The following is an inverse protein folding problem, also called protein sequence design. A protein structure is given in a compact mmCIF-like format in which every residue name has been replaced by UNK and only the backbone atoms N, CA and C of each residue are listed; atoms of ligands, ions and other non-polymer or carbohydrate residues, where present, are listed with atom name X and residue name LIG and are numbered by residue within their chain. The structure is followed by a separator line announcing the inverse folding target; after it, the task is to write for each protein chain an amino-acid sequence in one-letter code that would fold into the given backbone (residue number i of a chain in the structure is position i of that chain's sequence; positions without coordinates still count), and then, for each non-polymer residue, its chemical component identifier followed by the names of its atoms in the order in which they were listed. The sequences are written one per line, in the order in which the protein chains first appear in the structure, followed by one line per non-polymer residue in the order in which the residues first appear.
data_IF_780674317052
#
_entry.id   IF_780674317052
#
_cell.length_a   1.000
_cell.length_b   1.000
_cell.length_c   1.000
_cell.angle_alpha   90.00
_cell.angle_beta   90.00
_cell.angle_gamma   90.00
#
_symmetry.space_group_name_H-M   'P 1'
#
loop_
_entity.id
_entity.type
_entity.pdbx_description
1 polymer ?
#
# COMPACT_ATOMS: atom_id res chain seq x y z
N UNK A 1 -3.31 -16.83 -11.00
CA UNK A 1 -3.82 -16.47 -9.66
C UNK A 1 -2.38 -16.31 -8.99
N UNK A 2 -1.26 -17.24 -8.97
CA UNK A 2 -0.06 -16.91 -8.65
C UNK A 2 0.60 -15.50 -9.02
N UNK A 3 0.08 -14.95 -10.28
CA UNK A 3 1.11 -13.56 -10.55
C UNK A 3 0.53 -12.76 -9.76
N UNK A 4 -0.88 -12.67 -9.60
CA UNK A 4 -1.49 -11.52 -8.86
C UNK A 4 -1.40 -11.45 -7.23
N UNK A 5 -1.30 -13.08 -6.74
CA UNK A 5 -0.09 -12.97 -5.58
C UNK A 5 1.33 -12.04 -5.49
N UNK A 6 1.80 -12.60 -6.63
CA UNK A 6 3.21 -12.42 -6.51
C UNK A 6 3.64 -11.11 -6.59
N UNK A 7 2.24 -9.99 -7.29
CA UNK A 7 2.30 -8.49 -7.78
C UNK A 7 1.80 -7.71 -6.27
N UNK A 8 1.29 -8.46 -5.52
CA UNK A 8 0.27 -7.87 -4.38
C UNK A 8 1.50 -8.17 -3.39
N UNK A 9 2.24 -9.29 -2.97
CA UNK A 9 3.53 -9.27 -2.41
C UNK A 9 4.05 -8.43 -2.50
N UNK A 10 4.67 -7.93 -3.60
CA UNK A 10 5.73 -7.29 -4.42
C UNK A 10 5.28 -5.83 -3.63
N UNK A 11 4.03 -5.10 -4.06
CA UNK A 11 3.28 -4.08 -3.77
C UNK A 11 3.28 -3.99 -2.14
N UNK A 12 3.14 -5.27 -1.02
CA UNK A 12 2.95 -4.59 0.17
C UNK A 12 4.73 -4.40 0.81
N UNK A 13 5.86 -4.94 -0.24
CA UNK A 13 7.23 -4.89 0.25
C UNK A 13 7.55 -3.50 -0.25
N UNK A 14 7.16 -2.46 -0.79
CA UNK A 14 7.40 -1.53 -1.59
C UNK A 14 6.84 -0.14 -1.12
N UNK A 15 5.59 -0.50 -0.52
CA UNK A 15 4.48 0.83 0.14
C UNK A 15 4.71 -0.15 1.79
N UNK A 16 5.42 0.05 2.54
CA UNK A 16 5.36 -0.41 3.80
C UNK A 16 4.99 0.43 4.74
N UNK A 17 5.44 1.50 4.09
CA UNK A 17 5.13 3.10 5.30
C UNK A 17 3.57 3.50 5.01
N UNK A 18 3.29 3.72 3.58
CA UNK A 18 2.08 3.78 3.45
C UNK A 18 1.40 3.51 3.46
N UNK A 19 1.56 1.95 3.58
CA UNK A 19 0.46 0.93 4.36
C UNK A 19 -0.04 1.08 5.72
N UNK A 20 1.04 1.23 6.23
CA UNK A 20 1.07 1.77 7.92
C UNK A 20 0.15 2.89 7.93
N UNK A 21 0.37 4.05 7.65
CA UNK A 21 -0.12 5.38 7.50
C UNK A 21 -1.67 4.87 7.21
N UNK A 22 -1.88 4.36 6.13
CA UNK A 22 -3.27 3.96 5.51
C UNK A 22 -4.26 2.94 6.51
N UNK A 23 -3.80 2.29 7.91
CA UNK A 23 -3.77 1.29 8.54
C UNK A 23 -4.68 2.56 9.32
N UNK A 24 -3.37 3.38 10.07
CA UNK A 24 -3.35 3.94 11.13
C UNK A 24 -4.50 4.98 11.12
N UNK A 25 -4.52 5.44 9.55
CA UNK A 25 -6.00 6.39 9.05
C UNK A 25 -7.29 5.42 8.97
N UNK A 26 -6.98 4.49 8.58
CA UNK A 26 -8.52 3.56 8.24
C UNK A 26 -8.65 4.10 6.57
N UNK A 27 -7.77 4.44 5.29
CA UNK A 27 -7.78 5.46 4.51
C UNK A 27 -7.18 4.16 3.74
N UNK A 28 -7.45 4.73 2.40
CA UNK A 28 -6.60 3.42 0.97
C UNK A 28 -5.46 3.82 0.73
N UNK A 29 -4.36 3.13 0.57
CA UNK A 29 -3.08 3.49 0.20
C UNK A 29 -2.90 4.58 -1.28
N UNK A 30 -4.05 4.64 -1.81
CA UNK A 30 -3.96 6.02 -2.99
C UNK A 30 -4.49 7.03 -2.23
N UNK A 31 -5.19 7.02 -1.30
CA UNK A 31 -5.31 8.53 -0.06
C UNK A 31 -3.89 8.87 0.13
N UNK A 32 -2.80 7.88 0.68
CA UNK A 32 -1.75 8.05 1.78
C UNK A 32 -0.79 8.70 0.11
N UNK A 33 -0.79 8.35 -0.59
CA UNK A 33 0.03 8.67 -2.28
C UNK A 33 -0.57 9.99 -2.63
N UNK A 34 -1.41 9.99 -2.32
CA UNK A 34 -2.09 11.92 -2.69
C UNK A 34 -1.80 12.87 -1.18
N UNK A 35 -1.44 12.01 -0.64
CA UNK A 35 -1.06 13.37 0.45
C UNK A 35 0.33 13.65 0.52
N UNK A 36 1.29 12.58 -0.26
CA UNK A 36 2.93 13.42 -0.11
C UNK A 36 2.84 14.20 -1.05
N UNK A 37 2.78 15.67 -1.05
CA UNK A 37 3.29 17.28 -1.45
C UNK A 37 4.89 16.57 -1.59
#
# INVERSE_FOLDING_TARGET
MEEQLIMTLRYLRYYPTQRLLAFDFGVDVATVNMMRI
#
